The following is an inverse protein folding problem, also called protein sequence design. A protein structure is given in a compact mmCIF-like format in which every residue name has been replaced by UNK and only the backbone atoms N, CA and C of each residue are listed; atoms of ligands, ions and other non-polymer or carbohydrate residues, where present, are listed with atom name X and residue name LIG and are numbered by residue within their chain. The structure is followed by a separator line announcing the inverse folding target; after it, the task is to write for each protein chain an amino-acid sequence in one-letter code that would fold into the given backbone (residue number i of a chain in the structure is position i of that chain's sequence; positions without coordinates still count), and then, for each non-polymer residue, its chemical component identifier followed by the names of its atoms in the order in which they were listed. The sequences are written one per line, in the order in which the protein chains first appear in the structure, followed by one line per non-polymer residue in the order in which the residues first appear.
data_IF_067955847200
#
_entry.id   IF_067955847200
#
_cell.length_a   1.000
_cell.length_b   1.000
_cell.length_c   1.000
_cell.angle_alpha   90.00
_cell.angle_beta   90.00
_cell.angle_gamma   90.00
#
_symmetry.space_group_name_H-M   'P 1'
#
loop_
_entity.id
_entity.type
_entity.pdbx_description
1 polymer ?
#
# COMPACT_ATOMS: atom_id res chain seq x y z
N UNK A 1 -12.26 -21.76 -14.06
CA UNK A 1 -11.95 -20.49 -13.10
C UNK A 1 -10.89 -19.57 -13.23
N UNK A 2 -10.67 -18.38 -13.94
CA UNK A 2 -9.14 -17.89 -14.20
C UNK A 2 -9.30 -16.93 -12.97
N UNK A 3 -8.55 -17.21 -12.31
CA UNK A 3 -8.32 -15.97 -10.48
C UNK A 3 -7.52 -15.14 -11.35
N UNK A 4 -8.14 -13.80 -11.82
CA UNK A 4 -6.56 -12.59 -12.01
C UNK A 4 -6.55 -12.04 -10.38
N UNK A 5 -5.52 -12.27 -10.29
CA UNK A 5 -4.50 -12.69 -9.55
C UNK A 5 -3.93 -10.83 -9.32
N UNK A 6 -4.55 -9.56 -8.89
CA UNK A 6 -4.64 -8.61 -8.92
C UNK A 6 -2.52 -8.86 -7.88
N UNK A 7 -1.80 -8.18 -8.94
CA UNK A 7 -0.93 -7.90 -7.97
C UNK A 7 -0.76 -6.53 -7.42
N UNK A 8 -0.51 -7.05 -5.77
CA UNK A 8 -0.86 -6.14 -4.78
C UNK A 8 1.04 -5.41 -4.70
N UNK A 9 1.08 -4.07 -4.64
CA UNK A 9 2.24 -3.53 -4.29
C UNK A 9 1.70 -2.33 -3.19
N UNK A 10 3.04 -2.03 -2.59
CA UNK A 10 2.83 -1.25 -1.53
C UNK A 10 3.18 0.13 -2.24
N UNK A 11 2.36 1.03 -1.74
CA UNK A 11 1.80 2.49 -1.71
C UNK A 11 2.95 3.35 -1.63
N UNK A 12 4.25 2.90 -1.07
CA UNK A 12 5.31 3.51 -0.47
C UNK A 12 5.99 3.25 -1.66
N UNK A 13 6.65 2.08 -1.31
CA UNK A 13 7.89 1.82 -2.09
C UNK A 13 7.66 0.88 -3.26
N UNK A 14 6.02 0.51 -3.46
CA UNK A 14 6.34 -0.39 -4.59
C UNK A 14 6.64 -1.70 -4.82
N UNK A 15 7.16 -2.08 -3.41
CA UNK A 15 7.44 -3.72 -3.18
C UNK A 15 5.76 -4.53 -3.37
N UNK A 16 6.00 -6.00 -4.26
CA UNK A 16 4.53 -6.54 -4.17
C UNK A 16 4.59 -7.39 -3.12
N UNK A 17 3.62 -8.22 -3.22
CA UNK A 17 3.38 -8.98 -1.86
C UNK A 17 4.68 -10.20 -1.98
N UNK A 18 5.01 -10.38 -3.11
CA UNK A 18 5.88 -11.68 -3.07
C UNK A 18 7.74 -10.84 -2.87
N UNK A 19 7.87 -9.69 -2.63
CA UNK A 19 8.70 -9.17 -1.80
C UNK A 19 8.61 -8.78 -0.32
N UNK A 20 7.51 -8.45 -0.35
CA UNK A 20 7.30 -8.14 1.28
C UNK A 20 6.06 -8.54 1.70
N UNK A 21 5.62 -8.95 2.87
CA UNK A 21 4.04 -8.73 3.53
C UNK A 21 3.59 -7.40 3.37
N UNK A 22 2.53 -7.22 2.60
CA UNK A 22 1.82 -6.37 2.70
C UNK A 22 0.24 -6.39 3.62
N UNK A 23 0.28 -5.07 4.24
CA UNK A 23 -0.76 -5.01 5.12
C UNK A 23 -2.30 -3.96 4.24
N UNK A 24 -3.40 -4.28 4.37
CA UNK A 24 -4.13 -4.01 3.47
C UNK A 24 -5.06 -2.42 4.74
N UNK A 25 -5.35 -1.67 3.83
CA UNK A 25 -6.02 -0.44 4.89
C UNK A 25 -6.97 0.36 3.52
N UNK A 26 -7.94 0.74 4.32
CA UNK A 26 -8.59 1.57 3.60
C UNK A 26 -9.10 3.25 3.73
N UNK A 27 -8.89 3.80 2.46
CA UNK A 27 -8.60 5.57 2.88
C UNK A 27 -9.22 5.73 1.88
N UNK A 28 -10.32 6.77 2.29
CA UNK A 28 -11.36 7.64 1.17
C UNK A 28 -11.63 6.83 0.56
N UNK A 29 -12.38 5.17 1.48
CA UNK A 29 -13.26 4.46 0.99
C UNK A 29 -12.82 3.41 -0.10
N UNK A 30 -11.10 3.59 -1.05
CA UNK A 30 -10.73 2.94 -1.88
C UNK A 30 -9.42 1.76 -1.07
N UNK A 31 -9.67 0.58 -1.58
CA UNK A 31 -8.57 -0.61 -0.69
C UNK A 31 -7.00 -0.25 -0.96
N UNK A 32 -5.62 -0.07 -0.19
CA UNK A 32 -4.67 0.49 -0.52
C UNK A 32 -3.62 -0.04 -0.03
N UNK A 33 -2.55 -0.68 -0.48
CA UNK A 33 -1.50 -1.95 0.58
C UNK A 33 -0.04 -0.81 1.16
N UNK A 34 0.31 -1.35 1.80
CA UNK A 34 1.61 -1.13 2.53
C UNK A 34 2.54 -1.87 3.17
N UNK A 35 3.58 -2.20 2.79
CA UNK A 35 4.08 -3.28 3.28
C UNK A 35 4.61 -2.86 4.68
N UNK A 36 5.46 -3.83 5.23
CA UNK A 36 5.18 -3.81 7.07
C UNK A 36 6.83 -3.19 7.24
N UNK A 37 7.27 -2.95 6.41
CA UNK A 37 8.61 -2.21 6.36
C UNK A 37 8.62 -0.67 6.26
N UNK A 38 7.43 -0.11 5.68
CA UNK A 38 7.02 1.25 5.13
C UNK A 38 5.96 1.48 6.49
N UNK A 39 5.87 0.71 7.24
CA UNK A 39 4.47 0.68 8.28
C UNK A 39 4.91 2.02 9.01
N UNK A 40 6.11 1.88 9.66
CA UNK A 40 6.39 2.53 10.84
C UNK A 40 6.79 4.44 10.14
N UNK A 41 6.73 4.63 8.95
CA UNK A 41 6.56 5.87 8.08
C UNK A 41 5.11 6.26 8.31
N UNK A 42 4.13 5.40 7.48
CA UNK A 42 2.90 5.41 7.94
C UNK A 42 2.52 5.82 9.74
N UNK A 43 3.18 5.38 10.54
CA UNK A 43 3.00 5.47 12.29
C UNK A 43 3.33 6.96 12.49
N UNK A 44 4.99 7.19 11.75
CA UNK A 44 5.81 7.87 12.16
C UNK A 44 5.77 9.44 11.79
N UNK A 45 5.12 9.42 10.33
CA UNK A 45 5.64 10.47 9.63
C UNK A 45 4.64 10.53 8.50
N UNK A 46 3.15 10.56 8.40
CA UNK A 46 2.43 10.30 7.55
C UNK A 46 2.28 11.21 6.50
N UNK A 47 2.78 12.30 6.88
CA UNK A 47 2.59 13.36 5.44
C UNK A 47 3.46 13.35 4.09
N UNK A 48 4.83 12.02 4.84
CA UNK A 48 5.02 11.76 3.40
C UNK A 48 4.95 11.02 2.91
N UNK A 49 3.69 9.80 3.45
CA UNK A 49 2.82 9.14 2.76
C UNK A 49 1.44 9.68 2.15
N UNK A 50 0.81 10.60 2.41
CA UNK A 50 -0.65 11.34 2.51
C UNK A 50 -0.56 11.50 1.02
N UNK A 51 0.48 12.47 0.35
CA UNK A 51 0.91 12.99 -1.14
C UNK A 51 1.02 11.18 -1.83
N UNK A 52 1.20 10.53 -1.75
CA UNK A 52 0.81 9.18 -2.80
C UNK A 52 -0.18 8.20 -2.29
N UNK A 53 -1.26 8.63 -0.84
CA UNK A 53 -2.18 8.41 -1.19
C UNK A 53 -3.24 9.52 -2.17
N UNK A 54 -2.89 10.80 -2.09
CA UNK A 54 -3.84 11.27 -2.93
C UNK A 54 -3.76 11.19 -4.35
N UNK A 55 -2.61 10.48 -4.34
CA UNK A 55 -3.05 9.66 -6.48
C UNK A 55 -3.46 8.26 -5.88
N UNK A 56 -4.27 8.85 -6.62
CA UNK A 56 -5.39 7.64 -6.77
C UNK A 56 -6.24 7.95 -8.55
N UNK A 57 -5.54 7.48 -9.62
CA UNK A 57 -6.38 6.86 -10.62
C UNK A 57 -7.61 5.34 -10.00
#
# INVERSE_FOLDING_TARGET
MSDVTTDLHCLNCGKSEAQAPLVALRYAGAPRWVCAQCMPVLIHEPQQIATKLAQGD
#
